data_IF_765383069843
#
_entry.id   IF_765383069843
#
_cell.length_a   1.000
_cell.length_b   1.000
_cell.length_c   1.000
_cell.angle_alpha   90.00
_cell.angle_beta   90.00
_cell.angle_gamma   90.00
#
_symmetry.space_group_name_H-M   'P 1'
#
loop_
_entity.id
_entity.type
_entity.pdbx_description
1 polymer ?
#
# COMPACT_ATOMS: atom_id res chain seq x y z
N UNK A 1 -21.35 -26.46 1.37
CA UNK A 1 -20.84 -26.04 -0.32
C UNK A 1 -19.69 -26.67 -0.82
N UNK A 2 -19.44 -27.87 -1.76
CA UNK A 2 -18.09 -27.58 -1.92
C UNK A 2 -16.91 -27.14 -3.74
N UNK A 3 -15.98 -26.89 -3.14
CA UNK A 3 -15.33 -25.94 -3.99
C UNK A 3 -14.13 -26.60 -4.77
N UNK A 4 -13.39 -26.63 -6.06
CA UNK A 4 -12.34 -26.92 -6.41
C UNK A 4 -11.39 -25.77 -6.48
N UNK A 5 -10.33 -26.28 -5.50
CA UNK A 5 -9.37 -24.88 -5.04
C UNK A 5 -8.17 -25.11 -6.22
N UNK A 6 -8.12 -24.43 -6.90
CA UNK A 6 -6.72 -24.26 -7.82
C UNK A 6 -5.79 -22.96 -7.94
N UNK A 7 -4.50 -23.48 -7.89
CA UNK A 7 -3.64 -22.26 -7.29
C UNK A 7 -2.59 -22.34 -8.95
N UNK A 8 -2.05 -20.87 -9.11
CA UNK A 8 -1.25 -20.59 -10.54
C UNK A 8 0.14 -19.87 -9.65
N UNK A 9 1.41 -20.25 -9.63
CA UNK A 9 2.07 -19.11 -8.91
C UNK A 9 2.66 -18.25 -10.01
N UNK A 10 3.45 -16.79 -9.62
CA UNK A 10 3.84 -16.22 -10.26
C UNK A 10 5.11 -15.73 -10.00
N UNK A 11 5.97 -14.71 -11.14
CA UNK A 11 6.97 -14.20 -10.30
C UNK A 11 7.60 -13.48 -11.48
N UNK A 12 7.67 -12.45 -11.24
CA UNK A 12 8.12 -11.04 -12.65
C UNK A 12 8.61 -9.99 -11.78
N UNK A 13 10.10 -9.36 -12.86
CA UNK A 13 10.80 -8.74 -12.29
C UNK A 13 10.34 -7.16 -12.23
N UNK A 14 10.27 -6.38 -11.32
CA UNK A 14 9.49 -4.70 -11.32
C UNK A 14 9.97 -4.17 -12.31
N UNK A 15 9.43 -3.05 -12.81
CA UNK A 15 9.99 -2.34 -14.07
C UNK A 15 10.74 -1.34 -13.31
N UNK A 16 10.50 -0.68 -11.92
CA UNK A 16 11.17 0.16 -11.25
C UNK A 16 11.23 -0.63 -9.96
N UNK A 17 12.89 0.07 -9.42
CA UNK A 17 12.55 -0.31 -8.00
C UNK A 17 11.96 0.48 -6.84
N UNK A 18 11.34 -0.89 -6.20
CA UNK A 18 10.49 -0.31 -5.07
C UNK A 18 10.84 -0.43 -3.49
N UNK A 19 11.65 0.55 -3.03
CA UNK A 19 11.89 0.59 -1.84
C UNK A 19 11.07 1.44 -0.31
N UNK A 20 11.38 1.00 0.46
CA UNK A 20 11.25 1.82 1.62
C UNK A 20 12.45 1.80 2.95
N UNK A 21 12.21 2.42 3.83
CA UNK A 21 12.95 2.58 4.87
C UNK A 21 13.37 1.00 5.76
N UNK A 22 12.98 -0.20 5.06
CA UNK A 22 13.06 -1.16 5.87
C UNK A 22 13.62 -2.61 5.10
N UNK A 23 13.21 -1.80 3.30
CA UNK A 23 13.35 -3.14 2.47
C UNK A 23 13.46 -2.71 0.97
N UNK A 24 14.03 -3.63 0.08
CA UNK A 24 14.18 -3.14 -1.54
C UNK A 24 13.39 -4.37 -2.53
N UNK A 25 12.40 -4.12 -2.83
CA UNK A 25 12.01 -5.22 -3.81
C UNK A 25 12.32 -4.94 -5.21
N UNK A 26 12.86 -5.84 -6.15
CA UNK A 26 12.94 -5.64 -8.04
C UNK A 26 12.38 -6.85 -8.10
N UNK A 27 11.61 -8.12 -7.35
CA UNK A 27 10.84 -8.71 -8.16
C UNK A 27 9.55 -8.75 -7.01
N UNK A 28 8.18 -9.22 -7.72
CA UNK A 28 6.84 -9.64 -7.33
C UNK A 28 6.68 -10.90 -7.26
N UNK A 29 6.08 -11.76 -6.64
CA UNK A 29 6.21 -13.38 -6.57
C UNK A 29 5.18 -14.10 -5.41
N UNK A 30 4.10 -14.71 -5.98
CA UNK A 30 2.75 -14.84 -5.19
C UNK A 30 2.30 -16.17 -5.83
N UNK A 31 0.45 -16.17 -5.48
CA UNK A 31 0.13 -17.09 -6.27
C UNK A 31 -1.15 -16.01 -6.60
N UNK A 32 -2.05 -16.91 -7.70
CA UNK A 32 -3.26 -16.64 -8.07
C UNK A 32 -3.70 -18.05 -7.69
N UNK A 33 -4.86 -17.89 -7.02
CA UNK A 33 -6.05 -18.39 -6.37
C UNK A 33 -7.14 -18.82 -7.16
N UNK A 34 -7.63 -20.12 -7.97
CA UNK A 34 -9.10 -19.52 -8.06
C UNK A 34 -10.13 -20.70 -7.17
N UNK A 35 -11.46 -20.17 -6.75
CA UNK A 35 -12.36 -21.14 -6.26
C UNK A 35 -13.32 -21.47 -7.19
N UNK A 36 -13.80 -22.74 -7.38
CA UNK A 36 -15.10 -23.25 -8.32
C UNK A 36 -15.93 -23.49 -7.24
N UNK A 37 -17.04 -22.94 -7.46
CA UNK A 37 -18.62 -23.40 -6.74
C UNK A 37 -19.40 -24.68 -7.40
N UNK A 38 -20.17 -25.73 -7.15
CA UNK A 38 -20.52 -26.95 -7.44
C UNK A 38 -21.30 -26.08 -8.93
N UNK A 39 -21.93 -24.62 -8.64
CA UNK A 39 -22.81 -24.48 -9.47
C UNK A 39 -22.20 -23.54 -10.55
N UNK A 40 -20.64 -23.86 -10.61
CA UNK A 40 -20.04 -23.19 -11.62
C UNK A 40 -19.44 -22.01 -11.41
N UNK A 41 -19.89 -21.11 -10.52
CA UNK A 41 -19.24 -19.55 -9.88
C UNK A 41 -17.75 -19.72 -9.48
N UNK A 42 -16.83 -18.57 -10.08
CA UNK A 42 -15.79 -18.61 -10.14
C UNK A 42 -15.72 -17.74 -9.25
N UNK A 43 -14.42 -17.04 -8.42
CA UNK A 43 -13.29 -16.46 -7.63
C UNK A 43 -12.46 -16.91 -7.55
N UNK A 44 -11.76 -15.35 -7.45
CA UNK A 44 -10.10 -15.20 -7.68
C UNK A 44 -9.71 -14.71 -6.30
N UNK A 45 -8.03 -14.65 -5.80
CA UNK A 45 -7.72 -14.12 -5.04
C UNK A 45 -6.34 -13.97 -4.91
N UNK A 46 -5.23 -13.27 -5.03
CA UNK A 46 -3.68 -13.22 -4.98
C UNK A 46 -3.15 -13.29 -3.66
N UNK A 47 -2.72 -14.25 -3.42
CA UNK A 47 -1.35 -14.37 -2.47
C UNK A 47 -0.08 -13.50 -2.55
N UNK A 48 0.28 -12.74 -2.47
CA UNK A 48 1.18 -11.69 -2.72
C UNK A 48 1.79 -11.35 -1.61
N UNK A 49 2.67 -12.44 -1.24
CA UNK A 49 3.73 -11.76 0.67
C UNK A 49 5.24 -10.74 0.13
N UNK A 50 5.08 -9.70 0.78
CA UNK A 50 6.27 -8.70 0.54
C UNK A 50 7.55 -9.44 0.82
N UNK A 51 7.44 -10.33 1.93
CA UNK A 51 9.01 -10.84 2.41
C UNK A 51 9.14 -12.15 1.81
N UNK A 52 10.13 -12.46 1.58
CA UNK A 52 10.88 -13.81 1.19
C UNK A 52 10.52 -14.78 1.91
N UNK A 53 10.77 -14.73 3.58
CA UNK A 53 10.11 -15.36 4.70
C UNK A 53 8.75 -16.27 4.68
N UNK A 54 7.65 -15.00 4.10
CA UNK A 54 6.60 -15.29 3.47
C UNK A 54 5.97 -16.23 2.65
N UNK A 55 7.01 -15.84 1.51
CA UNK A 55 6.80 -16.51 0.29
C UNK A 55 6.99 -18.06 0.71
N UNK A 56 7.81 -18.66 1.28
CA UNK A 56 8.11 -19.62 1.79
C UNK A 56 7.18 -20.14 2.54
N UNK A 57 6.28 -19.67 3.52
CA UNK A 57 5.52 -20.02 4.57
C UNK A 57 4.10 -20.16 3.65
N UNK A 58 3.46 -19.14 2.68
CA UNK A 58 2.70 -19.27 2.25
C UNK A 58 2.43 -20.33 1.14
N UNK A 59 3.93 -20.60 0.52
CA UNK A 59 3.97 -22.19 -0.24
C UNK A 59 3.70 -23.50 0.22
N UNK A 60 4.93 -23.80 1.76
CA UNK A 60 3.85 -24.74 2.27
C UNK A 60 2.69 -24.70 2.94
N UNK A 61 1.65 -23.53 2.95
CA UNK A 61 0.04 -23.57 4.05
C UNK A 61 -0.41 -24.09 2.27
N UNK A 62 -0.37 -23.17 1.07
CA UNK A 62 -1.10 -23.27 -0.30
C UNK A 62 -1.30 -24.95 -0.14
N UNK A 63 -0.07 -25.57 -0.08
CA UNK A 63 0.13 -27.06 -0.49
C UNK A 63 -0.45 -27.72 0.49
N UNK A 64 -1.03 -27.32 1.60
CA UNK A 64 -2.24 -28.21 2.35
C UNK A 64 -3.32 -28.06 2.09
N UNK A 65 -4.11 -27.24 1.42
CA UNK A 65 -5.01 -27.03 1.02
C UNK A 65 -5.63 -27.95 -0.23
N UNK A 66 -6.56 -28.76 0.05
CA UNK A 66 -6.73 -30.13 -1.22
C UNK A 66 -7.78 -29.74 -2.49
N UNK A 67 -7.48 -30.13 -3.67
CA UNK A 67 -7.89 -29.52 -4.75
C UNK A 67 -9.62 -29.42 -4.33
N UNK A 68 -10.19 -30.74 -4.13
CA UNK A 68 -11.77 -30.06 -2.91
C UNK A 68 -12.19 -30.01 -2.04
N UNK A 69 -12.67 -28.91 -1.38
CA UNK A 69 -12.29 -28.27 -0.04
C UNK A 69 -14.21 -27.95 0.19
N UNK A 70 -14.58 -27.96 1.01
CA UNK A 70 -15.50 -27.93 1.80
C UNK A 70 -15.57 -26.21 2.64
N UNK A 71 -16.45 -25.37 1.98
CA UNK A 71 -16.48 -23.85 2.47
C UNK A 71 -16.22 -23.96 4.11
N UNK A 72 -17.34 -24.78 4.76
CA UNK A 72 -17.23 -24.92 6.05
C UNK A 72 -15.45 -25.29 6.43
N UNK A 73 -14.84 -26.60 6.34
CA UNK A 73 -13.65 -26.47 6.73
C UNK A 73 -12.95 -25.98 6.12
N UNK A 74 -12.94 -25.07 5.06
CA UNK A 74 -11.82 -23.77 5.06
C UNK A 74 -12.19 -22.47 5.62
N UNK A 75 -13.36 -22.27 5.81
CA UNK A 75 -13.51 -20.88 6.61
C UNK A 75 -13.17 -21.45 8.40
N UNK A 76 -13.36 -22.00 9.06
CA UNK A 76 -13.28 -22.55 10.12
C UNK A 76 -11.39 -22.85 10.48
N UNK A 77 -11.18 -23.29 9.55
CA UNK A 77 -9.22 -23.08 9.24
C UNK A 77 -8.50 -21.89 8.79
N UNK A 78 -9.07 -21.07 8.26
CA UNK A 78 -8.89 -19.66 7.40
C UNK A 78 -7.96 -19.15 8.55
N UNK A 79 -8.07 -18.99 9.81
CA UNK A 79 -6.98 -17.98 10.43
C UNK A 79 -5.95 -18.77 11.33
N UNK A 80 -5.81 -20.14 10.70
CA UNK A 80 -4.37 -20.65 10.90
C UNK A 80 -3.53 -20.59 9.87
N UNK A 81 -4.04 -20.10 8.70
CA UNK A 81 -3.49 -19.46 7.54
C UNK A 81 -2.76 -18.63 7.27
N UNK A 82 -1.87 -18.01 6.69
CA UNK A 82 -1.09 -16.53 6.96
C UNK A 82 -1.89 -15.31 6.19
N UNK A 83 -2.10 -14.58 6.67
CA UNK A 83 -2.91 -13.15 5.88
C UNK A 83 -2.91 -12.99 4.72
N UNK A 84 -1.92 -12.85 4.09
CA UNK A 84 -2.44 -13.07 2.26
C UNK A 84 -3.04 -14.29 1.88
N UNK A 85 -2.63 -15.36 2.32
CA UNK A 85 -4.03 -16.34 1.83
C UNK A 85 -5.19 -16.33 2.45
N UNK A 86 -5.27 -15.83 3.99
CA UNK A 86 -6.53 -15.38 3.73
C UNK A 86 -7.47 -14.56 3.51
N UNK A 87 -6.94 -13.37 3.33
CA UNK A 87 -7.36 -12.15 1.84
C UNK A 87 -7.67 -13.00 1.03
N UNK A 88 -6.70 -13.19 0.45
CA UNK A 88 -6.88 -14.26 -1.19
C UNK A 88 -8.40 -15.21 -1.01
N UNK A 89 -8.95 -16.10 -0.13
CA UNK A 89 -9.93 -16.75 -0.24
C UNK A 89 -10.58 -16.04 -0.11
N UNK A 90 -10.73 -15.11 1.09
CA UNK A 90 -12.06 -14.44 1.55
C UNK A 90 -12.46 -13.51 0.56
N UNK A 91 -11.56 -13.00 -0.67
CA UNK A 91 -11.70 -12.42 -1.94
C UNK A 91 -12.44 -13.13 -2.73
N UNK A 92 -12.13 -14.49 -3.10
CA UNK A 92 -12.45 -15.28 -3.70
C UNK A 92 -13.93 -16.25 -3.33
N UNK A 93 -14.10 -16.05 -2.16
CA UNK A 93 -15.54 -16.44 -2.19
C UNK A 93 -16.42 -15.19 -2.10
N UNK A 94 -16.09 -14.03 -1.55
CA UNK A 94 -16.84 -12.48 -1.90
C UNK A 94 -17.59 -12.73 -3.35
N UNK A 95 -16.43 -13.28 -4.19
CA UNK A 95 -16.81 -12.99 -5.39
C UNK A 95 -17.78 -13.66 -5.96
N UNK A 96 -17.83 -15.56 -5.44
CA UNK A 96 -18.90 -16.81 -5.91
C UNK A 96 -19.88 -16.49 -5.41
N UNK A 97 -20.04 -14.89 -4.16
CA UNK A 97 -21.20 -14.83 -3.14
C UNK A 97 -21.89 -13.48 -3.71
N UNK A 98 -21.49 -12.84 -4.94
CA UNK A 98 -22.10 -11.85 -5.45
C UNK A 98 -21.72 -11.17 -4.66
N UNK A 99 -20.60 -10.57 -3.36
CA UNK A 99 -20.34 -9.48 -2.91
C UNK A 99 -19.94 -8.38 -3.63
N UNK A 100 -18.90 -8.82 -4.66
CA UNK A 100 -17.90 -7.47 -5.29
C UNK A 100 -19.18 -7.01 -6.54
N UNK A 101 -19.60 -6.42 -6.28
CA UNK A 101 -20.61 -5.73 -7.76
C UNK A 101 -19.43 -4.96 -8.25
N UNK A 102 -19.53 -5.09 -9.51
CA UNK A 102 -18.61 -4.14 -10.75
C UNK A 102 -20.08 -3.38 -11.14
N UNK A 103 -20.08 -1.87 -11.05
CA UNK A 103 -21.04 -1.35 -11.36
C UNK A 103 -20.35 -0.73 -12.93
N UNK A 104 -20.84 -1.31 -14.39
CA UNK A 104 -20.59 -0.57 -14.99
C UNK A 104 -20.42 0.71 -15.48
N UNK A 105 -21.19 1.51 -14.59
CA UNK A 105 -21.21 2.88 -14.69
C UNK A 105 -20.30 3.72 -13.61
N UNK A 106 -19.21 3.13 -13.08
CA UNK A 106 -18.23 4.10 -12.28
C UNK A 106 -17.84 5.22 -13.23
N UNK A 107 -17.63 6.43 -12.87
CA UNK A 107 -16.90 7.89 -13.07
C UNK A 107 -15.85 7.47 -12.46
N UNK A 108 -14.69 7.19 -13.68
CA UNK A 108 -13.53 7.24 -12.72
C UNK A 108 -13.35 8.59 -11.86
N UNK A 109 -14.26 9.45 -12.14
CA UNK A 109 -13.89 11.03 -11.27
C UNK A 109 -14.15 10.48 -9.78
N UNK A 110 -14.71 9.75 -9.70
CA UNK A 110 -15.47 9.43 -7.72
C UNK A 110 -14.77 8.89 -7.04
N UNK A 111 -13.60 7.86 -7.91
CA UNK A 111 -12.83 6.79 -7.55
C UNK A 111 -11.84 8.04 -7.34
N UNK A 112 -11.83 7.61 -5.54
CA UNK A 112 -10.28 8.82 -4.96
C UNK A 112 -8.83 8.36 -5.30
N UNK A 113 -8.29 9.84 -5.43
CA UNK A 113 -7.61 9.86 -6.63
C UNK A 113 -6.25 9.32 -5.81
N UNK A 114 -5.87 8.39 -6.63
CA UNK A 114 -4.11 7.63 -5.39
C UNK A 114 -2.97 8.85 -5.98
N UNK A 115 -2.54 8.63 -5.04
CA UNK A 115 -1.55 9.32 -4.56
C UNK A 115 -0.45 9.09 -5.73
N UNK A 116 0.57 9.87 -6.41
CA UNK A 116 1.82 9.67 -7.25
C UNK A 116 2.80 9.41 -6.39
N UNK A 117 3.52 8.39 -6.23
CA UNK A 117 4.44 8.31 -5.54
C UNK A 117 6.40 8.72 -6.16
N UNK A 118 6.60 9.36 -5.45
CA UNK A 118 7.64 10.16 -5.87
C UNK A 118 9.23 8.85 -5.88
N UNK A 119 9.58 9.05 -6.72
CA UNK A 119 11.25 8.78 -6.83
C UNK A 119 12.28 9.22 -5.50
N UNK A 120 13.00 8.58 -5.11
CA UNK A 120 13.76 9.07 -3.53
C UNK A 120 14.70 9.91 -4.13
N UNK A 121 15.37 8.90 -5.67
CA UNK A 121 16.63 9.30 -5.86
C UNK A 121 16.52 10.51 -6.47
N UNK A 122 15.83 10.77 -7.47
CA UNK A 122 15.50 11.36 -8.55
C UNK A 122 13.99 11.98 -7.86
N UNK A 123 14.00 12.75 -7.07
CA UNK A 123 12.76 13.64 -6.32
C UNK A 123 11.53 14.81 -7.51
N UNK A 124 13.11 15.79 -7.99
CA UNK A 124 12.91 17.20 -8.71
C UNK A 124 12.72 16.68 -10.19
N UNK A 125 13.42 15.90 -10.82
CA UNK A 125 13.16 15.46 -11.97
C UNK A 125 11.78 14.96 -11.94
N UNK A 126 11.58 13.83 -11.32
CA UNK A 126 10.06 12.77 -11.02
C UNK A 126 9.14 14.11 -10.94
N UNK A 127 9.03 14.75 -10.56
CA UNK A 127 7.71 15.97 -10.25
C UNK A 127 7.79 16.64 -11.70
N UNK A 128 8.70 17.02 -11.97
CA UNK A 128 9.02 17.52 -13.06
C UNK A 128 7.95 16.63 -14.32
N UNK A 129 8.86 15.58 -14.15
CA UNK A 129 7.78 14.86 -15.46
C UNK A 129 6.73 14.62 -15.14
N UNK A 130 6.04 14.73 -13.89
CA UNK A 130 4.71 14.16 -12.92
C UNK A 130 3.99 15.66 -13.44
N UNK A 131 4.52 16.84 -13.24
CA UNK A 131 3.56 17.73 -13.97
C UNK A 131 3.65 17.85 -15.55
N UNK A 132 4.18 17.40 -16.02
CA UNK A 132 4.24 17.54 -17.94
C UNK A 132 2.97 16.55 -18.24
N UNK A 133 2.63 15.27 -17.79
CA UNK A 133 1.69 14.58 -17.59
C UNK A 133 0.56 14.91 -17.05
N UNK A 134 0.44 15.23 -16.09
CA UNK A 134 -0.87 15.63 -14.99
C UNK A 134 -0.99 17.32 -15.90
N UNK A 135 -0.60 18.22 -16.76
CA UNK A 135 -0.63 19.64 -16.74
C UNK A 135 -2.27 19.66 -17.06
N UNK A 136 -3.14 18.80 -16.60
CA UNK A 136 -4.17 19.49 -16.71
C UNK A 136 -4.68 21.02 -16.02
N UNK A 137 -5.18 21.94 -16.79
CA UNK A 137 -5.34 22.99 -16.01
C UNK A 137 -6.39 22.82 -14.82
N UNK A 138 -6.18 23.14 -13.56
CA UNK A 138 -7.03 23.00 -12.43
C UNK A 138 -7.69 21.70 -11.51
N UNK A 139 -7.09 20.57 -12.23
CA UNK A 139 -7.29 19.15 -11.28
C UNK A 139 -5.75 19.52 -10.51
N UNK A 140 -6.40 19.19 -8.93
CA UNK A 140 -5.82 19.10 -8.22
C UNK A 140 -5.06 17.47 -7.99
N UNK A 141 -3.65 17.31 -7.75
CA UNK A 141 -2.62 16.45 -7.36
C UNK A 141 -2.53 15.82 -6.28
N UNK A 142 -1.92 14.43 -5.88
CA UNK A 142 -1.54 14.37 -4.54
C UNK A 142 -0.17 13.62 -4.58
N UNK A 143 0.81 13.20 -4.48
CA UNK A 143 2.04 13.36 -4.32
C UNK A 143 2.34 12.76 -3.06
N UNK A 144 3.24 11.24 -3.25
CA UNK A 144 3.59 10.29 -1.95
C UNK A 144 4.90 10.45 -1.93
N UNK A 145 5.70 10.69 -0.93
CA UNK A 145 7.19 10.52 -1.26
C UNK A 145 7.59 9.88 0.27
N UNK A 146 8.26 8.70 0.00
CA UNK A 146 8.95 8.37 1.12
C UNK A 146 10.00 8.81 1.59
N UNK A 147 10.18 8.52 2.94
CA UNK A 147 11.47 9.23 3.50
C UNK A 147 11.80 8.72 4.60
N UNK A 148 12.74 8.87 5.82
CA UNK A 148 13.48 7.88 6.04
C UNK A 148 14.18 6.76 6.04
N UNK A 149 15.15 7.04 4.13
CA UNK A 149 15.79 6.34 3.10
C UNK A 149 17.49 7.28 3.15
N UNK A 150 17.72 8.36 3.89
CA UNK A 150 18.47 9.48 3.91
C UNK A 150 18.87 10.03 5.05
N UNK A 151 19.86 10.59 5.22
CA UNK A 151 20.13 11.36 6.59
C UNK A 151 18.96 12.46 6.30
N UNK A 152 18.71 12.57 7.89
CA UNK A 152 17.46 13.30 7.76
C UNK A 152 17.39 15.12 7.23
N UNK A 153 18.97 15.72 7.37
CA UNK A 153 19.04 16.51 7.39
C UNK A 153 19.39 16.68 5.65
N UNK A 154 19.61 15.82 4.79
CA UNK A 154 19.06 15.73 3.27
C UNK A 154 17.91 16.41 2.74
N UNK A 155 16.78 14.60 3.87
CA UNK A 155 15.81 15.08 3.63
C UNK A 155 14.59 16.65 4.05
N UNK A 156 15.28 16.80 4.58
CA UNK A 156 15.11 18.15 5.29
C UNK A 156 14.94 19.29 4.07
N UNK A 157 16.32 19.43 3.57
CA UNK A 157 16.14 20.42 2.12
C UNK A 157 15.65 19.61 1.45
N UNK A 158 15.81 18.51 0.80
CA UNK A 158 14.76 18.05 -0.34
C UNK A 158 13.82 18.45 -0.21
N UNK A 159 12.65 18.23 1.00
CA UNK A 159 11.61 18.70 1.14
C UNK A 159 11.07 19.79 1.10
N UNK A 160 12.42 20.95 1.46
CA UNK A 160 12.00 22.73 0.79
C UNK A 160 12.46 22.83 -0.71
N UNK A 161 13.31 21.98 -1.23
CA UNK A 161 13.29 21.95 -2.66
C UNK A 161 12.03 21.41 -3.33
N UNK A 162 10.92 20.30 -2.84
CA UNK A 162 9.94 19.97 -3.25
C UNK A 162 9.09 21.25 -3.25
N UNK A 163 8.72 21.85 -2.12
CA UNK A 163 7.86 22.90 -1.29
C UNK A 163 8.14 23.71 -2.54
N UNK A 164 9.59 24.15 -2.62
CA UNK A 164 9.64 25.57 -3.68
C UNK A 164 8.75 25.37 -4.93
N UNK A 165 8.91 24.03 -5.05
CA UNK A 165 8.50 23.74 -6.87
C UNK A 165 6.97 23.24 -6.82
N UNK A 166 6.44 22.81 -6.15
CA UNK A 166 4.71 22.68 -5.92
C UNK A 166 4.17 23.64 -6.34
N UNK A 167 2.96 23.66 -6.73
CA UNK A 167 1.99 24.48 -6.52
C UNK A 167 1.03 24.43 -5.95
N UNK A 168 0.12 25.61 -5.67
CA UNK A 168 -1.12 25.30 -3.93
C UNK A 168 -2.27 24.21 -4.82
N UNK A 169 -2.38 23.68 -5.75
CA UNK A 169 -3.19 22.67 -6.66
C UNK A 169 -2.64 21.64 -6.21
N UNK A 170 -1.12 21.24 -5.51
CA UNK A 170 -0.33 20.05 -5.26
C UNK A 170 -0.48 19.74 -3.84
N UNK A 171 -0.66 18.35 -3.63
CA UNK A 171 -0.78 17.88 -1.98
C UNK A 171 0.17 17.00 -1.79
N UNK A 172 1.14 17.04 -0.73
CA UNK A 172 2.23 16.42 -0.71
C UNK A 172 1.55 15.37 0.72
N UNK A 173 1.88 14.20 0.22
CA UNK A 173 1.83 13.05 1.56
C UNK A 173 3.11 12.74 1.89
N UNK A 174 3.52 12.31 3.39
CA UNK A 174 4.82 11.98 3.30
C UNK A 174 4.92 10.66 4.33
N UNK A 175 5.99 10.03 4.07
CA UNK A 175 5.79 8.39 4.70
C UNK A 175 6.89 8.14 5.28
N UNK A 176 6.97 8.02 6.67
CA UNK A 176 8.47 7.33 7.24
C UNK A 176 8.49 6.26 7.21
N UNK A 177 7.38 5.21 7.36
CA UNK A 177 7.18 3.46 7.18
C UNK A 177 7.89 3.21 8.81
N UNK A 178 7.34 4.00 9.49
CA UNK A 178 7.81 3.68 11.28
C UNK A 178 9.28 3.57 11.16
N UNK A 179 9.94 4.40 10.75
CA UNK A 179 11.43 4.27 11.44
C UNK A 179 12.03 5.56 11.77
N UNK A 180 11.33 6.52 12.21
CA UNK A 180 12.18 7.47 12.93
C UNK A 180 11.71 7.29 14.46
N UNK A 181 12.49 7.76 15.13
CA UNK A 181 12.40 8.12 17.03
C UNK A 181 11.37 9.04 17.01
N UNK A 182 11.56 9.55 18.11
CA UNK A 182 10.22 10.39 18.52
C UNK A 182 10.67 11.39 18.26
N UNK A 183 11.92 11.75 18.44
CA UNK A 183 13.05 13.37 18.64
C UNK A 183 12.80 13.61 16.67
N UNK A 184 13.10 12.98 16.12
CA UNK A 184 12.71 13.23 13.97
C UNK A 184 11.58 13.31 14.36
N UNK A 185 10.83 12.53 14.52
CA UNK A 185 9.13 12.68 14.33
C UNK A 185 8.29 13.90 15.10
N UNK A 186 9.04 14.58 16.06
CA UNK A 186 8.10 15.54 16.52
C UNK A 186 8.76 16.85 15.43
N UNK A 187 10.51 16.99 15.38
CA UNK A 187 11.27 17.91 14.46
C UNK A 187 10.22 17.92 12.80
N UNK A 188 10.14 16.62 12.55
CA UNK A 188 9.43 16.87 11.12
C UNK A 188 8.03 17.24 11.07
N UNK A 189 6.84 16.67 12.43
CA UNK A 189 5.99 17.58 12.59
C UNK A 189 5.87 18.89 13.13
N UNK A 190 6.53 19.49 13.25
CA UNK A 190 6.81 21.26 13.23
C UNK A 190 7.32 21.75 12.35
N UNK A 191 7.90 21.01 11.35
CA UNK A 191 8.60 21.40 10.03
C UNK A 191 7.53 21.67 8.83
N UNK A 192 6.60 20.71 9.16
CA UNK A 192 5.13 20.40 8.37
C UNK A 192 3.95 20.91 9.05
N UNK A 193 3.81 21.32 10.28
CA UNK A 193 2.36 21.65 10.68
C UNK A 193 1.92 22.47 10.11
N UNK A 194 2.61 23.89 9.53
CA UNK A 194 1.82 25.11 9.06
C UNK A 194 1.84 25.02 7.63
N UNK A 195 2.42 24.10 6.64
CA UNK A 195 2.25 24.17 5.10
C UNK A 195 1.04 23.74 4.99
N UNK A 196 0.60 24.38 4.08
CA UNK A 196 -0.88 24.40 3.19
C UNK A 196 -0.36 22.92 1.96
N UNK A 197 0.44 23.17 1.33
CA UNK A 197 0.59 21.66 0.20
C UNK A 197 0.80 20.63 1.13
N UNK A 198 0.93 20.11 2.45
CA UNK A 198 1.46 19.28 3.69
C UNK A 198 -0.08 18.66 4.00
N UNK A 199 -0.54 17.66 2.79
CA UNK A 199 -1.64 16.40 3.24
C UNK A 199 -1.89 15.76 4.85
N UNK A 200 -0.41 14.81 4.47
CA UNK A 200 -0.39 14.39 6.40
C UNK A 200 0.46 13.43 6.00
N UNK A 201 1.12 13.07 7.37
CA UNK A 201 2.34 12.72 7.94
C UNK A 201 2.27 11.03 8.21
N UNK A 202 2.49 10.05 7.30
CA UNK A 202 2.39 8.35 7.32
C UNK A 202 3.11 7.73 8.08
N UNK A 203 3.00 7.59 9.16
CA UNK A 203 3.56 5.87 10.23
C UNK A 203 5.40 6.88 10.49
N UNK A 204 5.28 7.96 11.22
CA UNK A 204 6.33 8.52 11.58
C UNK A 204 6.90 7.53 12.53
N UNK A 205 6.49 7.11 13.30
CA UNK A 205 7.01 6.08 14.39
C UNK A 205 6.96 4.51 14.33
N UNK A 206 7.18 4.01 14.97
CA UNK A 206 6.93 2.40 15.09
C UNK A 206 6.20 2.00 15.53
N UNK A 207 5.17 0.97 14.94
CA UNK A 207 3.84 0.53 15.68
C UNK A 207 3.21 0.11 17.14
N UNK A 208 5.08 0.23 17.77
CA UNK A 208 4.53 -0.41 19.16
C UNK A 208 4.30 1.10 19.95
N UNK A 209 4.84 2.49 19.40
CA UNK A 209 5.11 3.55 19.84
C UNK A 209 3.60 4.57 19.42
N UNK A 210 2.72 3.99 18.66
CA UNK A 210 1.31 4.18 18.18
C UNK A 210 0.58 5.17 18.77
N UNK A 211 0.14 4.61 20.23
CA UNK A 211 -0.49 5.16 21.14
C UNK A 211 0.02 6.80 21.80
N UNK A 212 1.35 6.86 21.47
CA UNK A 212 2.53 7.99 21.93
C UNK A 212 2.19 9.04 20.47
N UNK A 213 2.04 8.31 19.34
CA UNK A 213 2.02 9.30 18.02
C UNK A 213 0.47 10.26 18.30
N UNK A 214 -0.47 9.61 19.34
CA UNK A 214 -1.76 10.35 19.33
C UNK A 214 -1.74 11.52 19.78
N UNK A 215 -0.44 11.02 21.14
CA UNK A 215 -0.84 12.28 22.54
C UNK A 215 0.51 13.27 22.45
N UNK A 216 0.79 13.25 21.54
CA UNK A 216 2.77 14.09 21.04
C UNK A 216 2.30 14.66 19.83
N UNK A 217 1.67 14.54 18.48
CA UNK A 217 1.85 14.87 17.52
C UNK A 217 0.35 15.12 16.93
N UNK A 218 -0.24 15.81 17.96
CA UNK A 218 -1.67 16.08 17.02
C UNK A 218 -1.45 17.59 16.71
N UNK A 219 -1.11 17.22 15.07
CA UNK A 219 -0.77 18.44 13.76
C UNK A 219 -2.58 18.52 13.67
N UNK A 220 -2.68 20.21 14.48
CA UNK A 220 -4.03 20.72 14.93
C UNK A 220 -5.27 20.73 13.61
N UNK A 221 -4.91 20.55 12.66
CA UNK A 221 -5.90 19.74 11.80
C UNK A 221 -5.32 18.86 10.51
N UNK A 222 -4.64 18.03 10.46
CA UNK A 222 -4.15 16.71 9.61
C UNK A 222 -4.28 15.40 10.65
N UNK A 223 -4.50 14.18 9.57
CA UNK A 223 -4.68 12.96 10.17
C UNK A 223 -3.55 12.34 10.33
N UNK A 224 -3.14 11.83 11.42
CA UNK A 224 -1.53 11.05 11.43
C UNK A 224 -2.60 9.45 11.56
N UNK A 225 -2.26 8.88 10.59
CA UNK A 225 -2.38 7.73 9.56
C UNK A 225 -1.24 6.74 9.86
#
# INVERSE_FOLDING_TARGET
MNLIFQKKSYSFKLSAKVENSKTNYHTKSGWIIKLISNDKKIGFGEVSPLHKKDLKKCAKQLNLIPENVEVFNLSEQINIFHPCIQSAINSALAEINGKIIFKENYYFDEIGKTAILLNHENVVSDLNDIKKRHCDIGKSLTLKWKVALKNNHEEEAKLEEILSKIGNNIKLRIDANGSWGREIANRWADILKDNKNIDWLEQPLCVDDIAVSYTHLTLPTKRIV
#
